data_IF_418054366757
#
_entry.id   IF_418054366757
#
_cell.length_a   1.000
_cell.length_b   1.000
_cell.length_c   1.000
_cell.angle_alpha   90.00
_cell.angle_beta   90.00
_cell.angle_gamma   90.00
#
_symmetry.space_group_name_H-M   'P 1'
#
loop_
_entity.id
_entity.type
_entity.pdbx_description
1 polymer ?
#
# COMPACT_ATOMS: atom_id res chain seq x y z
N UNK A 1 -78.61 -14.22 10.60
CA UNK A 1 -77.40 -14.31 11.85
C UNK A 1 -76.34 -14.37 11.20
N UNK A 2 -75.91 -13.19 12.12
CA UNK A 2 -74.25 -12.61 12.86
C UNK A 2 -73.81 -11.84 11.18
N UNK A 3 -73.12 -11.15 12.06
CA UNK A 3 -72.23 -10.41 12.84
C UNK A 3 -71.63 -9.20 12.32
N UNK A 4 -71.58 -7.85 13.03
CA UNK A 4 -71.05 -7.03 13.48
C UNK A 4 -69.44 -6.91 13.16
N UNK A 5 -68.83 -5.94 12.22
CA UNK A 5 -67.72 -5.15 13.08
C UNK A 5 -67.89 -3.59 12.07
N UNK A 6 -67.96 -2.47 12.19
CA UNK A 6 -67.44 -0.88 12.95
C UNK A 6 -66.29 -0.62 12.55
N UNK A 7 -66.89 0.45 11.84
CA UNK A 7 -66.53 1.98 12.00
C UNK A 7 -64.97 2.39 12.82
N UNK A 8 -64.17 3.63 12.42
CA UNK A 8 -63.27 4.77 13.09
C UNK A 8 -63.73 5.75 12.31
N UNK A 9 -64.06 6.57 12.99
CA UNK A 9 -63.91 8.18 12.88
C UNK A 9 -63.67 9.03 14.54
N UNK A 10 -62.68 9.79 14.53
CA UNK A 10 -62.25 10.89 15.21
C UNK A 10 -62.15 10.91 16.48
N UNK A 11 -61.36 11.76 17.11
CA UNK A 11 -60.80 13.43 17.43
C UNK A 11 -60.08 13.22 18.19
N UNK A 12 -59.19 14.46 17.88
CA UNK A 12 -58.22 15.20 18.64
C UNK A 12 -58.34 15.77 20.02
N UNK A 13 -57.20 15.86 20.95
CA UNK A 13 -57.39 16.45 22.18
C UNK A 13 -55.63 16.94 22.28
N UNK A 14 -55.68 18.52 22.53
CA UNK A 14 -54.40 18.74 22.79
C UNK A 14 -54.11 19.41 24.06
N UNK A 15 -52.75 19.26 24.95
CA UNK A 15 -52.14 19.67 26.46
C UNK A 15 -50.81 19.78 25.95
N UNK A 16 -50.88 21.64 26.43
CA UNK A 16 -48.93 21.55 26.65
C UNK A 16 -47.74 20.92 26.96
N UNK A 17 -46.97 21.66 26.24
CA UNK A 17 -45.53 21.96 26.85
C UNK A 17 -44.55 21.51 27.69
N UNK A 18 -43.45 21.25 26.92
CA UNK A 18 -42.63 20.41 27.56
C UNK A 18 -41.68 19.54 26.81
N UNK A 19 -40.45 20.78 25.71
CA UNK A 19 -39.81 20.34 25.37
C UNK A 19 -38.49 19.81 26.04
N UNK A 20 -38.71 18.65 26.24
CA UNK A 20 -37.23 18.27 27.37
C UNK A 20 -36.00 17.54 25.66
N UNK A 21 -35.53 18.19 25.22
CA UNK A 21 -34.77 17.73 24.22
C UNK A 21 -33.80 17.97 24.97
N UNK A 22 -33.24 16.23 25.45
CA UNK A 22 -32.14 15.03 25.77
C UNK A 22 -31.02 15.26 24.51
N UNK A 23 -30.87 16.62 24.72
CA UNK A 23 -29.11 16.57 23.68
C UNK A 23 -28.29 15.28 24.47
N UNK A 24 -28.35 13.90 24.62
CA UNK A 24 -27.18 13.24 24.22
C UNK A 24 -26.02 13.28 23.39
N UNK A 25 -25.12 14.06 23.76
CA UNK A 25 -24.03 14.82 22.71
C UNK A 25 -23.68 13.63 22.09
N UNK A 26 -23.25 13.68 21.22
CA UNK A 26 -22.78 12.83 20.14
C UNK A 26 -21.35 12.77 20.24
N UNK A 27 -20.88 11.37 20.58
CA UNK A 27 -19.58 11.04 20.46
C UNK A 27 -19.01 12.14 19.42
N UNK A 28 -17.99 13.20 19.56
CA UNK A 28 -17.14 14.08 18.91
C UNK A 28 -15.98 13.41 18.29
N UNK A 29 -15.57 12.37 17.70
CA UNK A 29 -14.67 11.33 17.15
C UNK A 29 -14.16 12.08 15.95
N UNK A 30 -13.16 11.96 15.19
CA UNK A 30 -12.95 12.28 13.76
C UNK A 30 -11.75 13.54 14.17
N UNK A 31 -10.75 13.23 15.09
CA UNK A 31 -9.94 14.49 15.36
C UNK A 31 -8.98 14.81 14.69
N UNK A 32 -8.73 16.34 14.50
CA UNK A 32 -7.86 16.64 13.64
C UNK A 32 -7.07 17.93 13.94
N UNK A 33 -5.90 17.53 14.57
CA UNK A 33 -4.71 18.17 15.33
C UNK A 33 -4.00 19.09 13.56
N UNK A 34 -3.87 20.18 13.50
CA UNK A 34 -2.90 20.69 12.42
C UNK A 34 -1.66 20.98 12.64
N UNK A 35 -0.73 21.23 14.00
CA UNK A 35 0.54 20.97 14.10
C UNK A 35 1.13 19.53 13.88
N UNK A 36 2.27 19.78 13.40
CA UNK A 36 2.91 18.10 12.49
C UNK A 36 4.22 17.79 13.71
N UNK A 37 4.31 17.01 13.95
CA UNK A 37 5.39 16.30 15.51
C UNK A 37 5.50 14.47 15.37
N UNK A 38 6.77 14.23 15.06
CA UNK A 38 7.37 12.94 15.06
C UNK A 38 6.61 12.02 13.48
N UNK A 39 7.29 11.41 13.35
CA UNK A 39 7.49 10.63 11.99
C UNK A 39 7.99 9.17 12.49
N UNK A 40 7.64 8.22 11.57
CA UNK A 40 8.27 6.66 11.35
C UNK A 40 7.91 6.75 10.12
N UNK A 41 8.94 5.52 9.64
CA UNK A 41 9.09 4.30 8.47
C UNK A 41 9.11 3.12 8.80
N UNK A 42 7.76 2.70 8.60
CA UNK A 42 7.18 1.12 8.80
C UNK A 42 7.56 0.30 7.71
N UNK A 43 8.37 0.56 6.11
CA UNK A 43 8.72 0.14 5.55
C UNK A 43 10.25 -1.06 6.02
N UNK A 44 10.48 -0.23 7.69
CA UNK A 44 11.69 -1.16 7.62
C UNK A 44 11.44 -2.02 8.88
N UNK A 45 9.76 -2.40 9.34
CA UNK A 45 9.48 -3.74 9.95
C UNK A 45 10.72 -4.62 9.75
N UNK A 46 11.28 -4.61 10.76
CA UNK A 46 12.44 -5.44 10.76
C UNK A 46 11.45 -7.22 10.64
N UNK A 47 11.66 -8.07 10.83
CA UNK A 47 11.05 -9.37 10.20
C UNK A 47 9.91 -10.32 11.39
N UNK A 48 9.53 -8.93 12.48
CA UNK A 48 8.33 -10.03 13.72
C UNK A 48 7.63 -8.56 13.97
N UNK A 49 7.27 -7.71 13.54
CA UNK A 49 6.22 -6.07 13.83
C UNK A 49 6.81 -6.07 14.97
N UNK A 50 8.17 -5.19 15.15
CA UNK A 50 8.59 -4.55 16.32
C UNK A 50 8.08 -3.32 16.50
N UNK A 51 8.10 -3.03 17.74
CA UNK A 51 7.21 -1.77 18.07
C UNK A 51 8.61 -0.45 17.97
N UNK A 52 7.65 0.24 16.55
CA UNK A 52 8.49 1.60 16.68
C UNK A 52 8.19 3.11 17.02
N UNK A 53 9.30 3.18 17.69
CA UNK A 53 8.94 4.53 18.32
C UNK A 53 9.01 5.47 17.53
N UNK A 54 7.48 6.58 17.36
CA UNK A 54 7.36 7.46 16.49
C UNK A 54 8.23 8.59 16.78
N UNK A 55 7.81 8.53 18.60
CA UNK A 55 8.81 10.33 18.65
C UNK A 55 8.52 9.55 20.77
N UNK A 56 9.36 9.70 21.38
CA UNK A 56 9.56 9.72 22.79
C UNK A 56 9.02 11.20 23.48
N UNK A 57 8.12 11.99 22.32
CA UNK A 57 7.60 13.87 22.99
C UNK A 57 6.86 13.91 22.34
N UNK A 58 5.99 13.42 22.27
CA UNK A 58 4.73 14.11 21.01
C UNK A 58 3.75 14.99 22.44
N UNK A 59 3.25 16.26 21.96
CA UNK A 59 1.72 16.54 22.27
C UNK A 59 0.09 16.20 22.17
N UNK A 60 -0.94 16.28 23.23
CA UNK A 60 -1.99 16.12 22.28
C UNK A 60 -2.62 17.05 22.00
N UNK A 61 -1.90 17.75 21.24
CA UNK A 61 -2.59 18.64 20.06
C UNK A 61 -1.88 18.87 18.52
N UNK A 62 -1.06 17.58 18.55
CA UNK A 62 -0.25 17.22 17.31
C UNK A 62 -0.71 15.89 16.23
N UNK A 63 -0.25 16.08 15.27
CA UNK A 63 -0.58 14.50 14.72
C UNK A 63 1.34 14.10 13.95
N UNK A 64 1.33 12.96 13.71
CA UNK A 64 2.50 12.36 13.33
C UNK A 64 2.24 12.01 11.74
N UNK A 65 3.59 11.50 11.10
CA UNK A 65 3.39 11.23 9.88
C UNK A 65 4.61 9.61 9.91
N UNK A 66 3.54 8.86 9.27
CA UNK A 66 3.76 7.34 9.06
C UNK A 66 3.96 6.81 7.46
N UNK A 67 5.17 6.80 6.97
CA UNK A 67 5.26 6.33 5.43
C UNK A 67 6.10 4.63 5.36
N UNK A 68 5.59 4.54 4.29
CA UNK A 68 6.19 2.76 4.13
C UNK A 68 4.98 2.37 4.70
N UNK A 69 3.91 2.53 4.46
CA UNK A 69 2.92 1.41 4.97
C UNK A 69 2.17 0.22 3.70
N UNK A 70 2.50 -1.20 4.00
CA UNK A 70 2.19 -2.33 3.63
C UNK A 70 1.11 -1.97 3.11
N UNK A 71 0.37 -2.83 2.16
CA UNK A 71 -0.75 -3.04 1.50
C UNK A 71 -1.73 -4.34 2.26
N UNK A 72 -2.46 -4.14 2.84
CA UNK A 72 -2.99 -5.18 3.62
C UNK A 72 -2.83 -5.89 4.87
N UNK A 73 -2.22 -4.62 5.33
CA UNK A 73 -1.47 -5.28 6.58
C UNK A 73 -2.57 -4.47 7.85
N UNK A 74 -2.19 -4.50 9.16
CA UNK A 74 -2.86 -4.05 10.39
C UNK A 74 -2.13 -3.38 10.75
N UNK A 75 -2.12 -2.01 11.00
CA UNK A 75 -1.10 -0.85 11.50
C UNK A 75 -1.76 -0.71 13.43
N UNK A 76 -1.22 -0.53 14.25
CA UNK A 76 -1.59 -0.45 15.63
C UNK A 76 -0.73 0.78 15.60
N UNK A 77 -1.81 1.86 16.40
CA UNK A 77 -0.90 3.17 16.95
C UNK A 77 -1.43 3.03 18.52
N UNK A 78 0.42 3.78 19.33
CA UNK A 78 -0.31 3.53 20.84
C UNK A 78 0.28 4.85 21.26
N UNK A 79 -0.31 5.44 22.31
CA UNK A 79 0.33 6.33 23.07
C UNK A 79 0.38 6.48 24.55
N UNK A 80 1.60 6.92 25.37
CA UNK A 80 1.88 6.00 26.34
C UNK A 80 0.52 6.81 27.92
N UNK A 81 0.04 7.75 27.13
CA UNK A 81 -0.97 8.56 28.36
C UNK A 81 -2.05 7.45 28.24
N UNK A 82 -2.84 6.57 27.16
CA UNK A 82 -3.78 6.24 26.54
C UNK A 82 -4.95 7.07 26.48
N UNK A 83 -4.39 7.99 25.87
CA UNK A 83 -5.23 8.99 24.98
C UNK A 83 -6.10 8.31 23.88
N UNK A 84 -7.05 9.28 23.20
CA UNK A 84 -7.53 9.04 22.21
C UNK A 84 -6.77 9.32 20.41
N UNK A 85 -7.27 8.53 19.38
CA UNK A 85 -6.16 8.34 18.75
C UNK A 85 -6.98 8.64 17.49
N UNK A 86 -7.05 9.36 16.53
CA UNK A 86 -7.85 9.39 15.30
C UNK A 86 -6.58 9.58 13.87
N UNK A 87 -6.45 8.06 12.96
CA UNK A 87 -6.24 7.68 12.14
C UNK A 87 -6.75 8.00 11.06
N UNK A 88 -6.12 8.89 10.05
CA UNK A 88 -6.47 9.23 9.04
C UNK A 88 -5.18 8.80 7.43
N UNK A 89 -5.40 8.48 6.50
CA UNK A 89 -4.88 8.56 4.84
C UNK A 89 -4.88 8.99 4.46
N UNK A 90 -3.90 9.04 3.43
CA UNK A 90 -3.55 10.01 2.15
C UNK A 90 -2.95 11.70 2.56
N UNK A 91 -3.65 12.44 3.84
CA UNK A 91 -3.15 13.36 4.45
C UNK A 91 -3.47 13.44 5.62
N UNK A 92 -3.04 14.60 6.61
CA UNK A 92 -3.42 14.84 7.83
C UNK A 92 -5.18 15.52 8.17
N UNK A 93 -5.33 15.79 6.75
CA UNK A 93 -7.10 15.97 6.54
C UNK A 93 -7.80 14.94 6.29
N UNK A 94 -7.17 13.93 5.75
CA UNK A 94 -7.94 12.72 4.79
C UNK A 94 -8.89 12.40 5.25
N UNK A 95 -9.47 10.93 4.93
CA UNK A 95 -10.27 9.99 5.63
C UNK A 95 -9.92 9.34 6.37
N UNK A 96 -10.85 9.25 7.98
CA UNK A 96 -10.58 8.90 9.29
C UNK A 96 -10.67 6.85 8.81
N UNK A 97 -9.61 6.54 8.92
CA UNK A 97 -9.49 4.63 8.93
C UNK A 97 -9.73 4.23 10.19
N UNK A 98 -9.34 5.14 11.06
CA UNK A 98 -9.30 4.01 12.61
C UNK A 98 -9.54 5.43 13.41
N UNK A 99 -10.34 4.95 14.52
CA UNK A 99 -10.49 6.23 15.70
C UNK A 99 -10.33 5.99 17.15
N UNK A 100 -10.07 5.98 18.20
CA UNK A 100 -10.51 5.38 19.43
C UNK A 100 -9.27 5.76 20.70
N UNK A 101 -9.68 5.33 21.91
CA UNK A 101 -8.66 5.16 22.40
C UNK A 101 -7.49 3.98 22.31
N UNK A 102 -6.10 4.69 23.18
CA UNK A 102 -4.79 4.45 22.68
C UNK A 102 -5.24 2.61 23.32
N UNK A 103 -4.77 1.41 22.41
CA UNK A 103 -3.92 1.25 21.24
C UNK A 103 -5.41 1.27 20.11
N UNK A 104 -5.03 1.74 18.88
CA UNK A 104 -6.12 2.03 17.79
C UNK A 104 -5.24 1.36 16.51
N UNK A 105 -5.95 0.55 16.35
CA UNK A 105 -5.51 -0.58 14.76
C UNK A 105 -6.64 -0.16 13.57
N UNK A 106 -5.69 0.16 12.58
CA UNK A 106 -6.08 0.26 11.06
C UNK A 106 -6.09 -1.04 10.49
N UNK A 107 -7.09 -2.04 10.49
CA UNK A 107 -7.02 -2.80 9.94
C UNK A 107 -7.40 -3.26 8.21
N UNK A 108 -6.16 -3.88 7.62
CA UNK A 108 -5.91 -3.52 6.05
C UNK A 108 -5.58 -2.48 5.43
N UNK A 109 -4.40 -1.87 5.56
CA UNK A 109 -3.76 -0.58 5.25
C UNK A 109 -3.95 -0.44 3.52
N UNK A 110 -4.09 0.64 3.26
CA UNK A 110 -3.73 0.51 1.80
C UNK A 110 -2.47 1.00 1.08
N UNK A 111 -1.25 0.90 1.86
CA UNK A 111 -0.04 1.40 1.35
C UNK A 111 0.13 2.88 1.84
N UNK A 112 -1.04 3.64 1.55
CA UNK A 112 -0.93 5.01 2.37
C UNK A 112 -0.42 5.65 3.08
N UNK A 113 0.21 6.71 3.21
CA UNK A 113 0.48 6.99 4.56
C UNK A 113 -0.34 7.03 5.28
N UNK A 114 -0.22 7.03 6.40
CA UNK A 114 -1.17 7.11 7.85
C UNK A 114 -0.54 8.31 8.69
N UNK A 115 -1.65 9.12 9.80
CA UNK A 115 -1.59 10.06 10.00
C UNK A 115 -2.32 9.92 11.51
N UNK A 116 -1.32 9.37 12.63
CA UNK A 116 -2.09 9.45 13.62
C UNK A 116 -2.21 10.71 14.73
N UNK A 117 -3.61 11.57 14.62
CA UNK A 117 -4.22 12.35 15.58
C UNK A 117 -4.29 12.54 16.98
N UNK A 118 -3.34 12.62 17.87
CA UNK A 118 -2.93 12.47 19.11
C UNK A 118 -3.88 13.55 19.96
N UNK A 119 -5.15 12.79 21.00
CA UNK A 119 -5.57 14.02 21.43
C UNK A 119 -5.84 13.17 22.70
N UNK A 120 -6.61 13.75 24.26
CA UNK A 120 -7.31 13.41 25.10
C UNK A 120 -8.19 12.82 25.37
N UNK A 121 -9.35 12.89 24.35
CA UNK A 121 -10.48 12.29 24.72
C UNK A 121 -11.13 12.37 23.34
N UNK A 122 -12.21 11.42 23.26
CA UNK A 122 -13.29 11.63 21.75
C UNK A 122 -13.90 13.01 21.31
N UNK A 123 -13.29 14.59 22.79
CA UNK A 123 -13.92 15.31 22.10
C UNK A 123 -12.81 16.56 21.94
N UNK A 124 -11.85 15.77 21.26
CA UNK A 124 -10.38 16.36 21.01
C UNK A 124 -9.88 17.48 21.58
N UNK A 125 -9.95 17.14 22.99
CA UNK A 125 -9.22 18.14 23.95
C UNK A 125 -7.98 17.97 23.39
N UNK A 126 -7.19 18.98 23.82
CA UNK A 126 -6.05 19.03 23.84
C UNK A 126 -5.04 19.17 25.36
N UNK A 127 -3.83 19.00 25.16
CA UNK A 127 -2.40 19.05 26.33
C UNK A 127 -1.52 18.99 25.54
N UNK A 128 -0.87 19.91 26.39
CA UNK A 128 0.86 20.33 26.17
C UNK A 128 1.51 19.00 27.11
N UNK A 129 1.53 18.44 27.62
CA UNK A 129 2.17 17.27 28.41
C UNK A 129 2.55 16.23 27.44
N UNK A 130 3.92 16.13 27.63
CA UNK A 130 5.52 15.32 26.42
C UNK A 130 4.58 14.05 27.01
N UNK A 131 4.58 12.82 25.97
CA UNK A 131 3.94 11.24 25.96
C UNK A 131 4.85 10.61 24.88
N UNK A 132 4.97 9.71 25.36
CA UNK A 132 5.84 8.42 24.14
C UNK A 132 4.48 8.23 22.63
N UNK A 133 4.82 8.10 21.35
CA UNK A 133 3.57 7.70 20.71
C UNK A 133 4.77 6.68 19.41
N UNK A 134 4.17 5.57 19.51
CA UNK A 134 4.33 4.52 18.64
C UNK A 134 3.84 4.10 17.85
N UNK A 135 4.45 3.31 16.92
CA UNK A 135 3.52 2.36 15.50
C UNK A 135 3.82 1.02 15.41
N UNK A 136 3.05 -0.12 15.16
CA UNK A 136 3.77 -1.52 14.77
C UNK A 136 3.23 -1.86 13.84
N UNK A 137 3.74 -2.98 13.00
CA UNK A 137 2.69 -3.73 12.02
C UNK A 137 2.23 -4.60 12.91
N UNK A 138 1.16 -5.07 13.22
CA UNK A 138 0.58 -6.37 14.08
C UNK A 138 0.47 -7.78 13.27
N UNK A 139 0.29 -7.67 11.94
CA UNK A 139 0.38 -8.48 10.85
C UNK A 139 1.41 -8.97 9.77
N UNK A 140 2.23 -8.33 9.60
CA UNK A 140 3.38 -7.86 9.32
C UNK A 140 4.45 -8.69 9.93
N UNK A 141 4.52 -9.01 10.91
CA UNK A 141 4.81 -10.43 11.82
C UNK A 141 4.95 -11.60 10.98
N UNK A 142 5.66 -12.07 10.54
CA UNK A 142 5.83 -13.70 9.82
C UNK A 142 5.29 -14.42 10.64
N UNK A 143 4.25 -15.07 10.74
CA UNK A 143 3.52 -15.85 11.60
C UNK A 143 4.57 -16.83 11.97
N UNK A 144 5.34 -17.36 11.60
CA UNK A 144 6.20 -17.92 11.82
C UNK A 144 7.78 -17.65 12.03
N UNK A 145 9.15 -17.61 12.63
CA UNK A 145 10.16 -17.21 12.39
C UNK A 145 10.75 -17.77 11.13
N UNK A 146 10.50 -18.94 10.10
CA UNK A 146 10.79 -18.71 9.20
C UNK A 146 9.92 -19.13 7.81
N UNK A 147 8.99 -18.35 8.01
CA UNK A 147 8.13 -17.73 6.68
C UNK A 147 6.37 -17.57 7.10
N UNK A 148 5.64 -17.52 6.62
CA UNK A 148 4.26 -17.42 7.02
C UNK A 148 3.62 -19.18 7.03
N UNK A 149 2.62 -19.23 7.74
CA UNK A 149 1.54 -20.53 7.32
C UNK A 149 1.48 -20.75 6.01
N UNK A 150 1.46 -21.97 5.57
CA UNK A 150 1.18 -22.02 4.43
C UNK A 150 2.43 -22.50 3.24
N UNK A 151 3.49 -21.47 3.59
CA UNK A 151 4.43 -21.24 2.43
C UNK A 151 5.12 -22.43 2.48
N UNK A 152 5.86 -22.56 1.34
CA UNK A 152 6.30 -23.69 1.16
C UNK A 152 7.77 -24.01 1.76
N UNK A 153 8.44 -25.09 2.30
CA UNK A 153 9.44 -25.56 3.16
C UNK A 153 10.07 -26.79 3.12
N UNK A 154 11.60 -27.06 3.40
CA UNK A 154 11.99 -27.82 3.61
C UNK A 154 12.28 -28.81 4.77
N UNK A 155 11.63 -29.61 5.37
CA UNK A 155 11.27 -30.28 6.68
C UNK A 155 12.69 -31.24 7.33
N UNK A 156 13.79 -31.33 5.71
CA UNK A 156 14.69 -32.15 5.84
C UNK A 156 14.47 -33.65 5.79
N UNK A 157 13.18 -34.04 6.06
CA UNK A 157 12.81 -35.58 6.16
C UNK A 157 12.65 -36.42 4.43
N UNK A 158 13.72 -36.68 4.34
CA UNK A 158 13.32 -37.50 2.77
C UNK A 158 12.54 -38.34 2.96
N UNK A 159 11.33 -38.76 3.60
CA UNK A 159 10.09 -39.28 3.57
C UNK A 159 8.91 -38.31 3.45
N UNK A 160 9.12 -37.13 3.54
CA UNK A 160 7.79 -36.21 3.11
C UNK A 160 7.83 -35.66 2.11
N UNK A 161 6.84 -35.05 1.31
CA UNK A 161 6.55 -34.23 0.29
C UNK A 161 5.67 -33.33 0.24
N UNK A 162 6.09 -32.02 -0.18
CA UNK A 162 4.63 -31.17 -0.35
C UNK A 162 5.32 -30.20 1.47
N UNK A 163 6.24 -29.98 1.41
CA UNK A 163 6.43 -29.41 2.89
C UNK A 163 6.04 -28.08 2.67
N UNK A 164 4.80 -27.70 4.21
CA UNK A 164 4.59 -26.46 4.46
C UNK A 164 4.71 -26.08 5.99
N UNK A 165 4.60 -24.71 6.21
CA UNK A 165 4.71 -24.22 7.48
C UNK A 165 3.44 -24.58 8.11
N UNK A 166 3.62 -25.25 8.99
CA UNK A 166 1.98 -25.23 9.91
C UNK A 166 1.81 -23.94 10.45
N UNK A 167 0.46 -24.17 11.31
CA UNK A 167 -0.08 -23.40 12.40
C UNK A 167 0.89 -23.42 13.27
N UNK A 168 1.51 -24.24 13.87
CA UNK A 168 2.19 -24.55 14.98
C UNK A 168 3.89 -23.86 14.56
N UNK A 169 4.40 -23.92 13.97
CA UNK A 169 5.55 -22.94 12.99
C UNK A 169 6.28 -24.10 12.34
N UNK A 170 5.88 -25.20 12.70
CA UNK A 170 6.82 -26.36 12.33
C UNK A 170 6.72 -26.61 10.33
N UNK A 171 7.85 -26.78 9.85
CA UNK A 171 7.81 -27.31 8.42
C UNK A 171 7.70 -28.88 8.77
N UNK A 172 5.99 -29.46 8.22
CA UNK A 172 6.30 -30.56 7.89
C UNK A 172 5.88 -30.87 6.69
N UNK A 173 6.03 -31.94 6.03
CA UNK A 173 5.26 -32.65 4.59
C UNK A 173 4.22 -34.04 4.88
N UNK A 174 3.31 -34.09 3.97
CA UNK A 174 3.12 -35.26 4.03
C UNK A 174 4.01 -36.38 3.59
N UNK A 175 3.40 -37.33 4.30
CA UNK A 175 3.85 -39.00 4.39
C UNK A 175 4.13 -39.37 2.55
N UNK A 176 5.23 -39.57 2.41
CA UNK A 176 5.50 -40.31 1.21
C UNK A 176 5.20 -41.20 0.84
N UNK A 177 3.64 -41.48 0.76
CA UNK A 177 2.71 -42.80 0.34
C UNK A 177 2.32 -42.96 -0.39
N UNK A 178 2.75 -43.50 -1.94
CA UNK A 178 2.47 -44.45 -2.94
C UNK A 178 3.25 -43.40 -4.31
N UNK A 179 4.18 -43.64 -4.01
CA UNK A 179 5.31 -43.42 -4.81
C UNK A 179 5.16 -43.69 -6.41
N UNK A 180 3.84 -43.33 -7.04
CA UNK A 180 3.53 -43.94 -8.11
C UNK A 180 4.21 -44.20 -9.38
N UNK A 181 4.37 -44.76 -10.12
CA UNK A 181 4.85 -44.96 -11.14
C UNK A 181 4.27 -45.66 -12.64
N UNK A 182 3.68 -44.56 -13.41
CA UNK A 182 3.01 -45.02 -14.29
C UNK A 182 3.40 -44.70 -15.87
N UNK A 183 4.23 -46.24 -16.46
CA UNK A 183 4.56 -46.37 -17.82
C UNK A 183 3.88 -45.97 -18.79
N UNK A 184 2.67 -45.24 -18.85
CA UNK A 184 1.87 -45.28 -19.92
C UNK A 184 1.38 -43.72 -20.17
N UNK A 185 1.90 -42.87 -21.41
CA UNK A 185 1.87 -41.39 -21.52
C UNK A 185 0.10 -41.61 -22.11
N UNK A 186 -0.54 -40.87 -21.62
CA UNK A 186 -1.64 -40.22 -22.36
C UNK A 186 -2.37 -38.58 -21.42
N UNK A 187 -2.64 -38.22 -22.35
CA UNK A 187 -2.92 -36.66 -21.99
C UNK A 187 -2.00 -35.48 -22.09
N UNK A 188 -2.01 -34.21 -22.25
CA UNK A 188 -1.16 -33.45 -22.18
C UNK A 188 -1.60 -31.95 -22.18
N UNK A 189 -1.00 -30.46 -21.26
CA UNK A 189 -1.53 -29.24 -21.42
C UNK A 189 -0.03 -28.78 -21.33
N UNK A 190 -0.75 -27.39 -21.56
CA UNK A 190 0.82 -26.41 -21.86
C UNK A 190 0.34 -25.30 -20.96
N UNK A 191 0.56 -24.28 -19.78
CA UNK A 191 -0.07 -23.58 -18.91
C UNK A 191 0.44 -22.47 -19.56
N UNK A 192 1.10 -22.17 -20.66
CA UNK A 192 1.83 -21.08 -20.92
C UNK A 192 0.45 -19.99 -21.43
N UNK A 193 0.64 -18.83 -20.63
CA UNK A 193 -0.59 -17.74 -20.47
C UNK A 193 -1.84 -18.64 -20.33
N UNK A 194 -1.96 -19.52 -19.68
CA UNK A 194 -3.07 -19.96 -19.20
C UNK A 194 -4.22 -19.45 -18.06
N UNK A 195 -2.88 -18.31 -17.88
CA UNK A 195 -3.49 -17.62 -16.16
C UNK A 195 -3.92 -18.20 -15.30
N UNK A 196 -5.37 -18.12 -14.35
CA UNK A 196 -5.95 -19.23 -13.69
C UNK A 196 -6.87 -19.81 -14.39
N UNK A 197 -6.82 -20.22 -15.40
CA UNK A 197 -7.78 -20.73 -16.26
C UNK A 197 -7.81 -22.18 -15.42
N UNK A 198 -8.91 -22.84 -14.85
CA UNK A 198 -9.40 -24.26 -14.92
C UNK A 198 -9.13 -24.67 -16.82
N UNK A 199 -8.20 -25.84 -17.13
CA UNK A 199 -8.05 -26.80 -18.38
C UNK A 199 -8.45 -27.65 -18.03
N UNK A 200 -8.67 -29.13 -18.81
CA UNK A 200 -9.57 -30.31 -18.65
C UNK A 200 -8.11 -30.66 -19.26
N UNK A 201 -7.10 -31.39 -18.97
CA UNK A 201 -6.23 -32.43 -19.47
C UNK A 201 -6.21 -33.62 -20.31
N UNK A 202 -8.01 -34.00 -20.09
CA UNK A 202 -8.38 -35.20 -21.04
C UNK A 202 -9.79 -35.36 -20.16
N UNK A 203 -10.69 -35.97 -20.96
CA UNK A 203 -11.65 -36.41 -20.42
C UNK A 203 -11.92 -37.64 -20.53
N UNK A 204 -10.83 -38.63 -20.79
CA UNK A 204 -10.63 -39.96 -19.98
C UNK A 204 -9.21 -40.70 -20.42
N UNK A 205 -8.61 -39.97 -19.28
CA UNK A 205 -7.51 -40.98 -18.39
C UNK A 205 -7.67 -42.28 -18.06
N UNK A 206 -6.61 -42.90 -17.98
CA UNK A 206 -6.92 -44.26 -17.15
C UNK A 206 -6.01 -43.96 -15.73
N UNK A 207 -6.45 -44.64 -14.61
CA UNK A 207 -5.48 -44.30 -13.94
C UNK A 207 -4.53 -45.45 -13.65
N UNK A 208 -3.96 -45.39 -14.90
CA UNK A 208 -3.07 -46.66 -14.67
C UNK A 208 -1.50 -45.68 -15.63
N UNK A 209 -2.04 -44.59 -16.35
CA UNK A 209 -1.42 -43.25 -17.10
C UNK A 209 -0.53 -41.87 -16.37
N UNK A 210 0.18 -41.54 -16.81
CA UNK A 210 0.41 -40.32 -16.84
C UNK A 210 0.21 -39.50 -17.75
N UNK A 211 0.28 -37.83 -17.29
CA UNK A 211 0.45 -36.68 -18.53
C UNK A 211 1.37 -35.70 -18.25
N UNK A 212 1.45 -35.42 -19.63
CA UNK A 212 2.72 -34.09 -19.01
C UNK A 212 2.14 -32.99 -19.36
N UNK A 213 2.64 -32.00 -17.81
CA UNK A 213 2.13 -30.81 -18.35
C UNK A 213 3.51 -29.45 -18.05
N UNK A 214 3.42 -28.78 -19.03
CA UNK A 214 4.23 -27.32 -19.32
C UNK A 214 4.38 -25.80 -19.22
N UNK A 215 5.09 -25.47 -19.73
CA UNK A 215 4.86 -23.39 -19.30
C UNK A 215 4.11 -23.31 -18.10
N UNK A 216 4.90 -24.04 -17.29
CA UNK A 216 5.06 -23.65 -15.73
C UNK A 216 5.58 -22.56 -15.55
N UNK A 217 5.15 -21.46 -14.57
CA UNK A 217 5.89 -20.55 -14.30
C UNK A 217 6.47 -20.84 -12.97
N UNK A 218 8.04 -20.64 -12.73
CA UNK A 218 8.51 -21.05 -11.34
C UNK A 218 8.18 -19.92 -9.85
N UNK A 219 7.65 -20.58 -9.20
CA UNK A 219 7.02 -19.97 -7.82
C UNK A 219 5.41 -20.34 -7.94
N UNK A 220 4.97 -20.43 -9.26
CA UNK A 220 3.68 -20.81 -8.79
C UNK A 220 3.22 -22.25 -8.59
N UNK A 221 1.58 -21.90 -7.88
CA UNK A 221 1.00 -23.23 -7.09
C UNK A 221 0.13 -23.79 -8.39
N UNK A 222 0.20 -24.88 -8.59
CA UNK A 222 -0.31 -25.41 -9.68
C UNK A 222 -1.25 -26.92 -9.43
N UNK A 223 -3.02 -26.75 -8.94
CA UNK A 223 -3.16 -28.29 -8.71
C UNK A 223 -3.96 -29.11 -10.05
N UNK A 224 -4.02 -29.79 -9.40
CA UNK A 224 -4.25 -31.71 -10.32
C UNK A 224 -5.59 -31.75 -9.50
N UNK A 225 -6.57 -32.29 -10.77
CA UNK A 225 -7.80 -32.78 -9.86
C UNK A 225 -7.89 -34.20 -10.83
N UNK A 226 -8.35 -34.98 -10.59
CA UNK A 226 -9.42 -36.33 -10.87
C UNK A 226 -10.76 -35.74 -10.28
N UNK A 227 -11.37 -35.71 -11.42
CA UNK A 227 -12.85 -35.39 -11.15
C UNK A 227 -13.65 -35.99 -10.20
N UNK A 228 -13.73 -37.67 -10.75
CA UNK A 228 -14.49 -38.56 -9.89
C UNK A 228 -13.67 -39.08 -8.66
N UNK A 229 -12.56 -38.03 -7.72
CA UNK A 229 -11.29 -38.63 -7.02
C UNK A 229 -10.75 -39.82 -7.49
N UNK A 230 -9.80 -39.86 -6.57
CA UNK A 230 -8.59 -41.30 -7.20
C UNK A 230 -7.15 -40.49 -5.98
N UNK A 231 -5.90 -40.76 -6.45
CA UNK A 231 -4.57 -40.48 -6.09
C UNK A 231 -3.76 -40.18 -7.18
N UNK A 232 -2.98 -38.89 -6.85
CA UNK A 232 -2.23 -38.34 -7.86
C UNK A 232 -1.02 -38.48 -6.70
N UNK A 233 -0.02 -38.66 -8.07
CA UNK A 233 1.69 -38.51 -7.24
C UNK A 233 1.95 -37.37 -8.76
N UNK A 234 2.50 -36.44 -8.56
CA UNK A 234 3.00 -35.38 -9.18
C UNK A 234 4.38 -35.41 -9.17
N UNK A 235 5.30 -36.09 -10.10
CA UNK A 235 6.83 -35.55 -10.37
C UNK A 235 7.33 -34.53 -11.19
N UNK A 236 8.38 -33.84 -11.14
CA UNK A 236 9.16 -32.70 -11.80
C UNK A 236 10.18 -33.26 -12.62
N UNK A 237 10.91 -32.68 -13.39
CA UNK A 237 11.98 -32.94 -14.76
C UNK A 237 11.67 -34.03 -15.59
N UNK A 238 10.99 -34.97 -15.34
CA UNK A 238 10.93 -36.41 -16.20
C UNK A 238 10.10 -36.99 -15.30
N UNK A 239 9.27 -37.99 -15.66
CA UNK A 239 8.11 -38.81 -16.00
C UNK A 239 8.76 -39.63 -14.78
N UNK A 240 10.11 -40.51 -14.34
CA UNK A 240 10.42 -40.74 -12.98
C UNK A 240 11.38 -40.27 -11.94
N UNK A 241 11.30 -38.67 -12.16
CA UNK A 241 11.85 -37.56 -11.69
C UNK A 241 11.34 -37.53 -10.58
N UNK A 242 12.03 -36.54 -9.38
CA UNK A 242 11.49 -36.70 -8.10
C UNK A 242 9.82 -36.08 -7.68
N UNK A 243 9.25 -37.25 -6.61
CA UNK A 243 7.98 -36.18 -6.50
C UNK A 243 8.09 -35.06 -5.63
N UNK A 244 7.48 -33.73 -5.63
CA UNK A 244 6.98 -32.62 -5.86
C UNK A 244 5.80 -32.43 -5.12
N UNK A 245 4.72 -33.53 -5.20
CA UNK A 245 3.32 -33.40 -4.52
C UNK A 245 2.77 -34.67 -4.19
N UNK A 246 1.67 -35.16 -3.96
CA UNK A 246 1.25 -36.22 -3.86
C UNK A 246 -0.23 -36.35 -3.06
N UNK A 247 -1.03 -37.29 -3.02
CA UNK A 247 -2.52 -37.40 -2.25
C UNK A 247 -3.31 -37.67 -2.56
N UNK A 248 -4.55 -38.03 -2.12
CA UNK A 248 -5.90 -37.63 -2.62
C UNK A 248 -6.39 -36.67 -3.47
N UNK A 249 -6.72 -36.95 -4.58
CA UNK A 249 -7.36 -35.66 -5.83
C UNK A 249 -8.39 -34.48 -5.28
N UNK A 250 -8.17 -33.42 -4.97
CA UNK A 250 -6.91 -32.99 -5.80
C UNK A 250 -5.55 -32.74 -4.94
N UNK A 251 -4.91 -32.40 -6.06
CA UNK A 251 -3.07 -32.35 -5.22
C UNK A 251 -3.07 -30.54 -5.21
N UNK A 252 -2.25 -30.44 -5.09
CA UNK A 252 -1.18 -29.27 -5.37
C UNK A 252 -0.39 -28.98 -4.86
N UNK A 253 0.79 -28.27 -6.02
CA UNK A 253 2.22 -28.48 -6.49
C UNK A 253 2.23 -26.87 -5.50
N UNK A 254 3.31 -26.40 -4.61
CA UNK A 254 3.14 -25.17 -4.55
C UNK A 254 4.70 -24.93 -4.51
N UNK A 255 4.67 -23.65 -4.98
CA UNK A 255 6.02 -23.07 -5.69
C UNK A 255 6.97 -23.90 -6.30
N UNK A 256 5.96 -24.26 -8.01
CA UNK A 256 6.54 -25.36 -8.55
C UNK A 256 8.18 -24.77 -9.77
N UNK A 257 9.10 -25.32 -9.51
CA UNK A 257 10.42 -25.34 -9.84
C UNK A 257 10.06 -24.12 -11.57
N UNK A 258 8.88 -24.14 -11.96
CA UNK A 258 9.28 -23.67 -13.47
C UNK A 258 9.67 -25.14 -14.65
N UNK A 259 10.00 -26.30 -13.76
CA UNK A 259 10.18 -27.20 -14.77
C UNK A 259 8.81 -28.14 -15.26
N UNK A 260 8.67 -29.02 -16.33
CA UNK A 260 7.58 -29.69 -16.29
C UNK A 260 7.47 -30.48 -15.29
N UNK A 261 5.87 -30.72 -15.14
CA UNK A 261 5.33 -31.70 -13.93
C UNK A 261 4.57 -32.77 -14.95
N UNK A 262 4.77 -33.89 -14.11
CA UNK A 262 4.31 -35.22 -14.43
C UNK A 262 3.54 -35.90 -14.00
N UNK A 263 1.71 -35.63 -13.50
CA UNK A 263 0.89 -35.85 -12.68
C UNK A 263 0.60 -38.01 -13.27
N UNK A 264 0.85 -38.60 -12.19
CA UNK A 264 0.58 -39.87 -12.45
C UNK A 264 -1.06 -39.76 -11.76
N UNK A 265 -1.61 -40.48 -12.54
CA UNK A 265 -3.52 -40.84 -12.14
C UNK A 265 -3.44 -42.53 -11.75
N UNK A 266 -4.16 -42.76 -10.44
CA UNK A 266 -4.11 -43.83 -9.72
C UNK A 266 -5.54 -44.00 -8.52
N UNK A 267 -5.59 -45.30 -8.52
CA UNK A 267 -6.85 -45.05 -7.64
C UNK A 267 -6.67 -45.07 -6.25
N UNK A 268 -5.49 -45.05 -5.73
CA UNK A 268 -5.59 -45.04 -3.84
C UNK A 268 -3.63 -45.09 -4.10
N UNK A 269 -3.38 -44.37 -2.68
CA UNK A 269 -2.19 -44.43 -2.55
C UNK A 269 -1.29 -45.88 -2.32
N UNK A 270 -1.78 -46.92 -2.42
CA UNK A 270 -1.10 -48.62 -2.91
C UNK A 270 -0.47 -48.00 -4.16
N UNK A 271 -1.48 -47.23 -5.33
CA UNK A 271 -0.90 -47.33 -6.63
C UNK A 271 -1.76 -48.16 -7.29
N UNK A 272 -3.34 -48.65 -7.39
CA UNK A 272 -3.95 -49.17 -7.56
C UNK A 272 -4.50 -48.64 -9.07
N UNK A 273 -4.85 -49.59 -9.96
CA UNK A 273 -5.07 -49.47 -11.39
C UNK A 273 -6.68 -49.38 -11.17
N UNK A 274 -6.87 -48.77 -12.65
CA UNK A 274 -8.45 -49.03 -13.05
C UNK A 274 -8.30 -48.21 -14.84
N UNK A 275 -8.88 -48.92 -15.59
CA UNK A 275 -8.70 -48.21 -16.75
C UNK A 275 -10.60 -48.29 -17.10
N UNK A 276 -11.03 -47.62 -16.19
CA UNK A 276 -11.97 -46.79 -16.18
C UNK A 276 -11.44 -44.98 -16.99
N UNK A 277 -12.33 -44.41 -17.73
CA UNK A 277 -12.08 -42.84 -18.13
C UNK A 277 -12.21 -42.68 -17.24
N UNK A 278 -11.41 -41.43 -16.45
CA UNK A 278 -11.78 -40.35 -15.59
C UNK A 278 -11.44 -39.24 -16.01
N UNK A 279 -11.96 -38.41 -15.83
CA UNK A 279 -11.69 -36.53 -16.49
C UNK A 279 -10.38 -36.26 -15.53
N UNK A 280 -9.54 -35.17 -15.92
CA UNK A 280 -8.18 -34.97 -15.41
C UNK A 280 -8.02 -33.47 -16.20
N UNK A 281 -8.35 -32.63 -14.72
CA UNK A 281 -7.42 -31.26 -14.91
C UNK A 281 -6.81 -30.68 -14.15
N UNK A 282 -6.08 -29.07 -14.85
CA UNK A 282 -5.17 -29.10 -14.28
C UNK A 282 -5.51 -27.34 -13.90
N UNK A 283 -5.25 -26.39 -13.26
CA UNK A 283 -5.21 -25.22 -12.76
C UNK A 283 -3.85 -24.52 -12.37
N UNK A 284 -3.61 -23.56 -12.83
CA UNK A 284 -2.90 -22.44 -12.44
C UNK A 284 -3.49 -21.70 -11.30
N UNK A 285 -3.34 -21.40 -9.83
CA UNK A 285 -4.05 -21.11 -8.63
C UNK A 285 -3.37 -19.50 -8.68
N UNK A 286 -1.93 -19.43 -8.78
CA UNK A 286 -1.19 -18.16 -9.04
C UNK A 286 -0.33 -17.48 -10.30
N UNK A 287 -1.27 -17.90 -11.48
CA UNK A 287 -0.39 -17.60 -12.54
C UNK A 287 -1.85 -16.56 -13.11
N UNK A 288 -2.74 -16.17 -12.79
CA UNK A 288 -3.77 -15.48 -13.18
C UNK A 288 -3.07 -14.26 -12.97
N UNK A 289 -3.87 -12.76 -13.85
CA UNK A 289 -3.47 -11.48 -13.37
C UNK A 289 -4.79 -11.48 -11.96
N UNK A 290 -4.35 -10.99 -11.52
CA UNK A 290 -4.58 -10.27 -9.72
C UNK A 290 -6.22 -9.98 -10.69
N UNK A 291 -6.35 -8.85 -11.72
CA UNK A 291 -6.81 -8.21 -12.08
C UNK A 291 -7.28 -8.03 -13.48
N UNK A 292 -8.26 -7.65 -14.12
CA UNK A 292 -8.77 -7.38 -15.55
C UNK A 292 -7.22 -6.76 -16.47
N UNK A 293 -6.86 -5.72 -15.63
CA UNK A 293 -5.81 -5.01 -16.11
C UNK A 293 -4.52 -4.99 -15.87
N UNK A 294 -4.13 -6.04 -15.51
CA UNK A 294 -2.74 -5.93 -14.96
C UNK A 294 -3.05 -7.21 -13.23
N UNK A 295 -1.32 -7.37 -13.02
CA UNK A 295 -0.97 -7.58 -11.55
C UNK A 295 -1.30 -6.53 -10.66
N UNK A 296 -1.56 -6.98 -8.91
CA UNK A 296 -1.67 -5.46 -8.29
C UNK A 296 -0.17 -5.42 -7.96
N UNK A 297 -0.03 -3.86 -7.94
CA UNK A 297 1.03 -3.10 -7.26
C UNK A 297 1.95 -2.79 -9.46
N UNK A 298 0.97 -3.51 -10.79
CA UNK A 298 1.59 -2.85 -11.47
C UNK A 298 1.34 -1.92 -12.14
N UNK A 299 2.49 -0.78 -12.69
CA UNK A 299 2.39 0.43 -12.54
C UNK A 299 0.98 0.55 -13.84
N UNK A 300 0.63 1.61 -13.61
CA UNK A 300 -1.06 1.93 -14.47
C UNK A 300 -1.08 3.44 -15.05
N UNK A 301 -2.17 4.19 -15.65
CA UNK A 301 -2.29 5.64 -15.25
C UNK A 301 -3.82 5.87 -14.81
N UNK A 302 -4.17 6.56 -14.09
CA UNK A 302 -5.74 6.73 -13.26
C UNK A 302 -6.28 7.56 -13.56
N UNK A 303 -5.61 8.63 -14.73
CA UNK A 303 -6.19 9.05 -15.71
C UNK A 303 -5.92 11.10 -14.47
N UNK A 304 -5.85 11.42 -13.29
CA UNK A 304 -5.74 12.39 -12.51
C UNK A 304 -4.05 13.17 -12.47
N UNK A 305 -4.51 14.26 -13.04
CA UNK A 305 -3.06 15.25 -13.35
C UNK A 305 -2.08 15.26 -12.26
N UNK A 306 -2.87 14.74 -10.45
CA UNK A 306 -2.61 15.83 -9.53
C UNK A 306 -1.93 14.42 -8.90
N UNK A 307 -1.86 12.61 -9.38
CA UNK A 307 -0.88 11.56 -9.03
C UNK A 307 0.00 11.44 -9.73
N UNK A 308 0.44 11.16 -8.92
CA UNK A 308 2.11 10.47 -9.22
C UNK A 308 2.27 8.85 -9.00
N UNK A 309 2.86 8.36 -9.82
CA UNK A 309 3.39 6.22 -9.38
C UNK A 309 2.08 5.87 -9.41
N UNK A 310 1.40 5.68 -10.11
CA UNK A 310 -0.03 4.98 -10.15
C UNK A 310 0.11 3.25 -10.53
N UNK A 311 -0.37 2.63 -9.33
CA UNK A 311 -0.77 1.47 -9.01
C UNK A 311 -1.80 0.84 -9.31
N UNK A 312 -2.10 -0.50 -9.51
CA UNK A 312 -3.24 -1.33 -9.48
C UNK A 312 -3.32 -1.66 -8.32
N UNK A 313 -4.75 -1.41 -7.59
CA UNK A 313 -4.41 -1.92 -6.33
C UNK A 313 -5.53 -3.18 -6.08
N UNK A 314 -5.98 -3.73 -5.05
CA UNK A 314 -6.43 -5.36 -4.59
C UNK A 314 -7.87 -4.98 -5.06
N UNK A 315 -8.76 -4.06 -5.24
CA UNK A 315 -9.79 -3.49 -5.74
C UNK A 315 -9.95 -3.22 -7.34
N UNK A 316 -8.59 -3.47 -8.43
CA UNK A 316 -8.42 -3.69 -9.14
C UNK A 316 -8.51 -2.11 -9.80
N UNK A 317 -8.55 -1.13 -9.24
CA UNK A 317 -8.58 0.25 -9.61
C UNK A 317 -7.09 0.80 -9.54
N UNK A 318 -6.82 1.63 -11.00
CA UNK A 318 -5.81 2.22 -10.81
C UNK A 318 -6.06 3.84 -9.89
N UNK A 319 -4.79 4.02 -9.38
CA UNK A 319 -4.99 5.00 -8.29
C UNK A 319 -3.15 5.57 -8.11
N UNK A 320 -2.81 6.75 -8.03
CA UNK A 320 -1.77 7.43 -7.75
C UNK A 320 -1.71 7.84 -6.54
N UNK A 321 -0.46 8.23 -6.46
CA UNK A 321 -0.21 9.27 -4.67
C UNK A 321 -0.34 10.52 -5.29
N UNK A 322 -0.87 11.40 -4.12
CA UNK A 322 -1.32 12.78 -4.64
C UNK A 322 0.19 13.65 -4.39
N UNK A 323 0.10 14.00 -5.40
CA UNK A 323 1.78 14.88 -5.83
C UNK A 323 1.45 16.16 -4.83
N UNK A 324 2.09 16.16 -3.26
CA UNK A 324 2.34 17.35 -2.41
C UNK A 324 2.61 18.42 -2.89
N UNK A 325 1.30 19.60 -3.13
CA UNK A 325 1.21 21.04 -3.18
C UNK A 325 2.03 21.65 -2.51
N UNK A 326 3.62 21.68 -2.38
CA UNK A 326 4.31 22.49 -1.99
C UNK A 326 4.94 23.71 -2.18
N UNK A 327 3.87 24.58 -2.47
CA UNK A 327 3.66 25.77 -3.76
C UNK A 327 3.76 26.83 -2.81
N UNK A 328 3.89 27.58 -1.64
CA UNK A 328 4.28 28.68 -1.15
C UNK A 328 3.80 29.74 -1.57
N UNK A 329 2.62 30.46 -1.52
CA UNK A 329 1.88 31.14 -2.60
C UNK A 329 2.44 32.57 -1.89
N UNK A 330 3.26 33.42 -1.41
CA UNK A 330 2.73 34.65 -1.28
C UNK A 330 2.69 35.86 -1.83
N UNK A 331 1.61 36.64 -1.56
CA UNK A 331 0.57 37.73 -2.47
C UNK A 331 1.54 38.78 -2.50
N UNK A 332 2.38 39.47 -1.49
CA UNK A 332 3.50 40.71 -1.26
C UNK A 332 4.39 40.69 -2.39
N UNK A 333 4.67 41.45 -3.28
CA UNK A 333 5.81 41.91 -4.38
C UNK A 333 6.85 42.73 -3.28
N UNK A 334 8.37 41.81 -3.49
CA UNK A 334 9.27 42.77 -2.89
C UNK A 334 10.10 42.49 -3.66
N UNK A 335 11.31 43.91 -4.42
CA UNK A 335 12.56 43.43 -5.03
C UNK A 335 12.86 43.07 -6.63
N UNK A 336 13.08 43.07 -7.46
CA UNK A 336 13.57 42.34 -8.82
C UNK A 336 15.08 42.41 -9.42
N UNK A 337 15.06 41.77 -9.59
CA UNK A 337 16.37 41.50 -10.66
C UNK A 337 16.44 41.06 -11.85
N UNK A 338 17.53 41.80 -12.71
CA UNK A 338 17.51 41.50 -14.48
C UNK A 338 18.65 40.12 -14.59
N UNK A 339 18.60 39.29 -14.53
CA UNK A 339 19.70 38.42 -14.70
C UNK A 339 20.61 38.47 -16.25
N UNK A 340 20.35 39.48 -17.48
CA UNK A 340 20.70 39.49 -18.24
C UNK A 340 22.16 40.14 -18.06
N UNK A 341 22.37 40.90 -16.89
CA UNK A 341 23.71 41.22 -16.72
C UNK A 341 24.49 40.87 -16.27
N UNK A 342 24.74 38.75 -16.08
CA UNK A 342 25.78 37.85 -16.11
C UNK A 342 26.74 38.53 -17.17
N UNK A 343 27.62 38.79 -16.82
CA UNK A 343 29.28 38.11 -17.36
C UNK A 343 29.70 36.75 -17.59
N UNK A 344 29.79 36.18 -18.27
CA UNK A 344 30.19 34.43 -18.84
C UNK A 344 30.30 33.58 -17.66
N UNK A 345 29.92 34.03 -16.42
CA UNK A 345 30.65 32.60 -15.62
C UNK A 345 29.49 32.57 -14.41
N UNK A 346 28.10 33.06 -14.41
CA UNK A 346 27.52 33.02 -12.79
C UNK A 346 27.84 34.51 -11.69
N UNK A 347 27.47 35.30 -12.37
CA UNK A 347 28.08 36.72 -10.80
C UNK A 347 26.99 36.97 -10.07
N UNK A 348 27.19 35.99 -9.01
CA UNK A 348 25.81 36.11 -7.47
C UNK A 348 25.53 37.71 -7.97
N UNK A 349 24.43 37.92 -7.79
CA UNK A 349 23.39 39.33 -8.19
C UNK A 349 22.43 39.29 -6.95
N UNK A 350 22.70 40.23 -5.44
CA UNK A 350 22.30 40.46 -4.77
C UNK A 350 20.79 41.07 -5.19
N UNK A 351 19.24 40.39 -5.11
CA UNK A 351 18.00 40.96 -5.66
C UNK A 351 17.72 42.06 -4.03
N UNK A 352 18.09 41.59 -2.75
CA UNK A 352 17.43 42.58 -1.91
C UNK A 352 18.34 41.85 -0.41
N UNK A 353 18.88 43.24 0.33
CA UNK A 353 19.46 43.01 1.25
C UNK A 353 18.70 43.06 2.31
N UNK A 354 17.43 42.66 2.06
CA UNK A 354 16.38 42.96 3.31
C UNK A 354 14.56 42.38 2.26
N UNK A 355 14.69 40.76 2.34
CA UNK A 355 13.61 40.84 1.98
C UNK A 355 13.09 40.15 2.98
N UNK A 356 11.55 40.20 2.97
CA UNK A 356 10.38 39.24 4.31
C UNK A 356 10.60 37.85 3.67
N UNK A 357 10.26 36.62 4.43
CA UNK A 357 9.93 35.31 3.95
C UNK A 357 8.06 35.46 4.37
N UNK A 358 7.30 36.41 3.82
CA UNK A 358 6.48 36.62 3.37
C UNK A 358 5.68 36.72 1.44
N UNK A 359 6.85 37.32 1.31
CA UNK A 359 6.94 38.16 -0.16
C UNK A 359 7.63 37.63 -1.08
N UNK A 360 6.86 37.54 -2.85
CA UNK A 360 7.84 37.15 -3.54
C UNK A 360 8.62 38.24 -3.91
N UNK A 361 9.52 37.83 -4.97
CA UNK A 361 10.18 38.49 -5.88
C UNK A 361 10.54 38.30 -7.48
N UNK A 362 10.45 39.56 -8.35
CA UNK A 362 10.37 39.04 -9.54
C UNK A 362 12.17 39.37 -10.57
N UNK A 363 12.16 38.12 -11.38
CA UNK A 363 13.38 37.88 -11.70
C UNK A 363 13.14 37.89 -13.21
N UNK A 364 13.91 38.59 -13.99
CA UNK A 364 13.69 38.81 -14.99
C UNK A 364 14.91 38.65 -16.01
N UNK A 365 14.67 38.12 -17.66
CA UNK A 365 15.96 38.52 -18.39
C UNK A 365 16.36 36.98 -18.26
N UNK A 366 15.56 35.67 -18.01
CA UNK A 366 15.97 34.43 -17.62
C UNK A 366 16.16 33.55 -19.13
N UNK A 367 17.76 32.98 -19.03
CA UNK A 367 17.68 32.50 -20.11
C UNK A 367 17.29 30.99 -20.17
N UNK A 368 16.74 30.51 -21.27
CA UNK A 368 16.14 29.23 -21.62
C UNK A 368 17.41 28.46 -21.80
N UNK A 369 17.03 26.99 -20.88
CA UNK A 369 17.87 26.10 -21.04
C UNK A 369 18.71 25.96 -19.60
N UNK A 370 19.09 26.60 -19.22
CA UNK A 370 20.53 27.54 -17.79
C UNK A 370 19.66 27.10 -16.60
N UNK A 371 20.55 26.52 -15.82
CA UNK A 371 20.38 26.71 -14.62
C UNK A 371 20.59 27.98 -13.30
N UNK A 372 19.52 28.35 -12.77
CA UNK A 372 19.53 29.11 -11.92
C UNK A 372 19.35 28.97 -10.58
N UNK A 373 20.29 29.55 -10.05
CA UNK A 373 20.30 29.35 -7.90
C UNK A 373 19.59 30.38 -7.84
N UNK A 374 18.55 30.21 -6.94
CA UNK A 374 18.08 31.42 -5.78
C UNK A 374 18.63 31.15 -4.47
N UNK A 375 19.39 31.65 -3.76
CA UNK A 375 19.63 31.41 -2.11
C UNK A 375 18.67 33.10 -1.29
N UNK A 376 18.73 32.18 -0.22
CA UNK A 376 18.28 33.18 1.30
C UNK A 376 19.78 32.94 1.77
N UNK A 377 20.41 34.16 2.07
CA UNK A 377 21.45 33.81 2.57
C UNK A 377 21.96 33.44 4.13
N UNK A 378 20.67 33.67 4.64
CA UNK A 378 20.27 32.87 6.19
C UNK A 378 19.98 31.22 6.06
N UNK A 379 19.65 30.88 5.53
CA UNK A 379 18.65 29.55 4.83
C UNK A 379 17.12 30.23 4.73
N UNK A 380 16.02 28.81 4.72
CA UNK A 380 14.68 28.99 4.53
C UNK A 380 14.64 28.27 3.12
N UNK A 381 12.95 28.48 2.51
CA UNK A 381 12.08 27.42 1.95
C UNK A 381 12.00 28.62 0.74
N UNK A 382 11.82 28.17 -0.38
CA UNK A 382 11.39 28.66 -1.86
C UNK A 382 10.75 28.56 -2.89
N UNK A 383 9.64 28.73 -3.43
CA UNK A 383 9.20 28.20 -4.39
C UNK A 383 9.32 29.49 -5.61
N UNK A 384 9.53 28.91 -6.49
CA UNK A 384 9.88 29.34 -7.52
C UNK A 384 8.52 28.70 -8.74
N UNK A 385 7.83 30.26 -9.13
CA UNK A 385 6.81 30.16 -10.35
C UNK A 385 7.26 30.81 -11.75
N UNK A 386 6.87 30.53 -12.41
CA UNK A 386 7.00 30.83 -13.86
C UNK A 386 5.92 31.85 -14.92
N UNK A 387 6.35 32.73 -15.00
CA UNK A 387 5.26 33.57 -16.08
C UNK A 387 4.09 34.72 -15.13
N UNK A 388 3.94 34.40 -13.73
CA UNK A 388 3.15 35.14 -13.19
C UNK A 388 3.65 34.48 -11.53
N UNK A 389 3.58 35.45 -10.77
CA UNK A 389 3.75 34.93 -9.79
C UNK A 389 2.58 33.62 -8.72
N UNK A 390 2.05 33.95 -9.43
CA UNK A 390 0.71 32.80 -9.26
C UNK A 390 0.51 31.62 -10.30
N UNK A 391 1.66 31.31 -11.31
CA UNK A 391 1.89 30.53 -12.10
C UNK A 391 2.12 29.01 -11.76
N UNK A 392 2.23 28.15 -12.61
CA UNK A 392 2.82 27.18 -12.22
C UNK A 392 4.34 26.89 -11.18
N UNK A 393 3.85 25.89 -10.70
CA UNK A 393 5.64 25.85 -9.46
C UNK A 393 6.43 25.46 -10.76
N UNK A 394 8.13 25.50 -11.09
CA UNK A 394 8.81 25.29 -11.39
C UNK A 394 9.91 24.43 -10.60
N UNK A 395 9.72 25.08 -9.35
CA UNK A 395 10.63 24.49 -8.28
C UNK A 395 10.51 24.60 -6.87
N UNK A 396 11.00 23.63 -6.10
CA UNK A 396 10.49 24.40 -4.43
C UNK A 396 11.62 23.36 -3.74
N UNK A 397 12.06 24.09 -2.71
CA UNK A 397 13.04 23.55 -1.91
C UNK A 397 13.70 24.12 -1.00
N UNK A 398 14.74 23.99 0.30
CA UNK A 398 15.35 24.99 1.15
C UNK A 398 16.27 25.10 0.19
N UNK A 399 16.36 26.84 0.38
CA UNK A 399 17.73 27.52 -0.28
C UNK A 399 19.05 27.14 -0.17
N UNK A 400 20.31 27.18 -0.54
CA UNK A 400 20.18 27.52 -2.07
C UNK A 400 19.64 26.42 -2.61
N UNK A 401 18.36 27.36 -3.74
CA UNK A 401 17.59 26.11 -4.75
C UNK A 401 17.69 26.24 -6.23
N UNK A 402 18.65 25.01 -6.72
CA UNK A 402 18.40 25.69 -8.28
C UNK A 402 17.35 25.43 -8.79
N UNK A 403 16.99 25.53 -10.20
CA UNK A 403 15.44 25.76 -11.07
C UNK A 403 16.31 25.69 -12.40
N UNK A 404 16.15 24.69 -12.95
CA UNK A 404 16.66 24.62 -15.14
C UNK A 404 15.52 25.09 -15.52
N UNK A 405 15.64 26.62 -15.79
CA UNK A 405 14.68 27.73 -16.77
C UNK A 405 14.07 27.04 -17.69
N UNK A 406 13.19 26.06 -18.12
CA UNK A 406 12.44 25.29 -19.34
C UNK A 406 12.39 26.67 -20.35
N UNK A 407 12.38 27.64 -19.75
CA UNK A 407 11.59 28.99 -21.44
C UNK A 407 12.19 30.01 -20.83
N UNK A 408 12.39 31.55 -21.22
CA UNK A 408 12.69 32.64 -21.09
C UNK A 408 11.64 33.30 -20.36
N UNK A 409 10.60 32.61 -20.01
CA UNK A 409 9.57 33.08 -19.06
C UNK A 409 9.93 34.10 -17.64
N UNK A 410 9.76 35.10 -17.12
CA UNK A 410 10.22 35.40 -15.68
C UNK A 410 10.21 34.68 -14.66
N UNK A 411 10.80 34.66 -13.55
CA UNK A 411 10.94 33.70 -12.52
C UNK A 411 9.81 34.86 -11.23
N UNK A 412 9.11 33.67 -10.43
CA UNK A 412 8.95 34.28 -9.35
C UNK A 412 9.24 33.83 -7.91
N UNK A 413 10.43 33.54 -7.38
CA UNK A 413 10.72 33.34 -6.56
C UNK A 413 10.15 33.74 -5.08
N UNK A 414 9.35 32.85 -4.27
CA UNK A 414 8.67 33.10 -3.07
C UNK A 414 9.80 32.61 -1.75
N UNK A 415 9.86 34.13 -0.97
CA UNK A 415 10.50 33.08 0.14
C UNK A 415 9.68 32.68 1.61
N UNK A 416 10.43 31.87 2.33
CA UNK A 416 9.43 31.10 3.28
C UNK A 416 10.30 30.99 4.26
N UNK A 417 9.84 30.56 5.69
CA UNK A 417 10.82 29.82 6.51
C UNK A 417 11.26 28.78 6.65
N UNK A 418 10.18 27.67 5.73
CA UNK A 418 9.88 26.40 5.43
C UNK A 418 9.18 25.96 4.62
N UNK A 419 9.13 24.66 4.55
CA UNK A 419 8.29 24.21 3.42
C UNK A 419 7.03 24.08 3.62
N UNK A 420 6.20 24.41 5.09
CA UNK A 420 4.80 24.66 5.93
C UNK A 420 4.52 26.26 5.31
N UNK A 421 5.35 26.65 4.81
CA UNK A 421 5.07 27.80 3.83
C UNK A 421 5.11 29.08 5.12
N UNK A 422 5.31 28.83 7.12
CA UNK A 422 5.97 29.88 7.65
C UNK A 422 6.24 30.94 7.50
N UNK A 423 5.71 32.48 7.98
CA UNK A 423 5.90 33.59 7.23
C UNK A 423 7.09 34.45 8.56
N UNK A 424 8.01 34.85 8.46
CA UNK A 424 8.52 35.61 9.30
C UNK A 424 8.69 37.02 8.86
N UNK A 425 8.41 38.01 9.56
CA UNK A 425 8.85 39.72 10.14
C UNK A 425 10.44 39.93 9.74
N UNK A 426 11.23 38.83 9.70
CA UNK A 426 12.77 39.28 10.19
C UNK A 426 13.16 39.15 8.73
N UNK A 427 13.70 40.76 8.16
CA UNK A 427 14.69 40.72 6.99
C UNK A 427 15.43 39.17 6.69
N UNK A 428 15.79 38.92 5.74
CA UNK A 428 17.00 38.43 5.00
C UNK A 428 17.69 38.82 3.65
N UNK A 429 18.79 38.76 3.33
CA UNK A 429 19.06 38.93 1.95
C UNK A 429 19.09 37.52 1.08
N UNK A 430 18.88 38.00 -0.06
CA UNK A 430 18.12 37.56 -1.29
C UNK A 430 19.04 37.28 -2.36
N UNK A 431 19.42 36.25 -3.38
CA UNK A 431 20.39 36.60 -4.09
C UNK A 431 20.24 35.33 -5.33
N UNK A 432 20.57 35.57 -6.56
CA UNK A 432 19.79 34.61 -7.83
C UNK A 432 21.47 34.43 -8.64
N UNK A 433 21.73 33.47 -8.74
CA UNK A 433 23.23 33.56 -10.13
C UNK A 433 22.85 32.84 -11.15
#
# INVERSE_FOLDING_TARGET
MKMHLTKMLTVCCAILFGAFISSTAFAQGGCQNVASFGSADISVDGPNGELITISTCSYEEEYSTITGVPVGEDIEFSSSTGGYITVRTDSAGGAVVAEGFSPVTVSGASGSNLFPHWTVDDACATASSCLATSVQCTSCATECPDGNIGDACDDGDANTVGDVIGEDCVCAGQPLTGDCLNGSSFGSEDLTGAADALLTISTCSYQEEYSTITGISAGSDVEFAIVEGGYITVRTDSVDGPVVAQGTSPVTVLGASGADLYPHWNTDGACGQDASCVETTVQCLTCGTDCPDGNIGDPCDDGDENTENDVLGEDCVCAGTPIPDDSCLNTVAFASADITAEGPNGELIGISTCSYQEEYSTITGVPAGEDIEFSIVEGGYITVRSGSFDGPVVAAGFSPLTVSAASGADLYPHWNVNDSCEQAATCVETQVQ
#
